data_IF_237486896279
#
_entry.id   IF_237486896279
#
_cell.length_a   1.000
_cell.length_b   1.000
_cell.length_c   1.000
_cell.angle_alpha   90.00
_cell.angle_beta   90.00
_cell.angle_gamma   90.00
#
_symmetry.space_group_name_H-M   'P 1'
#
loop_
_entity.id
_entity.type
_entity.pdbx_description
1 polymer ?
#
# COMPACT_ATOMS: atom_id res chain seq x y z
N UNK A 1 25.31 5.95 19.51
CA UNK A 1 23.99 5.44 19.71
C UNK A 1 23.35 6.12 18.46
N UNK A 2 23.00 5.51 17.46
CA UNK A 2 21.79 6.23 16.68
C UNK A 2 20.46 6.04 17.54
N UNK A 3 19.61 7.31 17.27
CA UNK A 3 18.51 7.53 17.56
C UNK A 3 17.34 6.59 16.67
N UNK A 4 16.17 6.46 18.03
CA UNK A 4 15.07 5.94 17.15
C UNK A 4 14.71 6.83 16.21
N UNK A 5 14.32 6.41 14.69
CA UNK A 5 13.42 7.46 13.76
C UNK A 5 12.45 6.78 12.64
N UNK A 6 12.23 7.34 12.19
CA UNK A 6 11.13 6.77 10.91
C UNK A 6 12.20 6.29 9.73
N UNK A 7 11.76 5.22 9.87
CA UNK A 7 12.18 4.24 8.31
C UNK A 7 10.77 3.90 7.53
N UNK A 8 11.08 4.07 6.24
CA UNK A 8 10.03 4.02 5.10
C UNK A 8 9.85 2.41 4.52
N UNK A 9 9.02 2.22 4.11
CA UNK A 9 8.80 0.62 2.86
C UNK A 9 7.75 1.13 1.75
N UNK A 10 7.92 0.56 0.87
CA UNK A 10 6.86 1.01 -0.27
C UNK A 10 5.85 -0.74 -0.03
N UNK A 11 4.44 -0.39 -0.20
CA UNK A 11 3.64 -1.38 -1.23
C UNK A 11 3.14 -0.56 -2.23
N UNK A 12 3.36 -1.55 -2.98
CA UNK A 12 2.60 -1.63 -4.71
C UNK A 12 1.66 -2.79 -4.95
N UNK A 13 0.76 -2.40 -5.46
CA UNK A 13 -0.20 -3.57 -6.13
C UNK A 13 -1.38 -2.87 -6.93
N UNK A 14 -2.02 -4.05 -7.86
CA UNK A 14 -2.57 -3.40 -8.86
C UNK A 14 -4.14 -3.86 -8.47
N UNK A 15 -4.85 -2.67 -8.38
CA UNK A 15 -6.59 -2.42 -8.61
C UNK A 15 -6.69 -3.18 -9.86
N UNK A 16 -7.88 -4.11 -9.96
CA UNK A 16 -8.48 -4.52 -11.33
C UNK A 16 -10.28 -4.06 -11.51
N UNK A 17 -10.24 -3.90 -10.39
CA UNK A 17 -12.17 -3.35 -10.76
C UNK A 17 -12.04 -1.53 -10.37
N UNK A 18 -11.02 -0.53 -10.95
CA UNK A 18 -10.94 0.66 -10.45
C UNK A 18 -10.19 1.04 -12.22
N UNK A 19 -11.27 1.34 -13.39
CA UNK A 19 -9.92 1.89 -14.57
C UNK A 19 -9.45 2.92 -14.37
N UNK A 20 -8.01 3.35 -14.55
CA UNK A 20 -7.41 4.34 -14.56
C UNK A 20 -7.90 5.21 -15.40
N UNK A 21 -7.81 6.68 -15.00
CA UNK A 21 -8.55 7.78 -16.16
C UNK A 21 -7.79 8.87 -15.54
N UNK A 22 -7.99 9.99 -16.54
CA UNK A 22 -7.68 11.64 -16.12
C UNK A 22 -7.77 11.54 -14.99
N UNK A 23 -8.85 11.94 -14.52
CA UNK A 23 -9.12 12.14 -12.88
C UNK A 23 -7.94 11.62 -11.97
N UNK A 24 -7.68 10.10 -12.11
CA UNK A 24 -6.74 9.42 -11.60
C UNK A 24 -5.40 9.53 -11.90
N UNK A 25 -5.25 10.18 -12.86
CA UNK A 25 -4.02 10.62 -13.52
C UNK A 25 -3.67 12.64 -13.17
N UNK A 26 -4.67 13.09 -12.62
CA UNK A 26 -4.84 14.20 -11.96
C UNK A 26 -4.52 14.40 -10.46
N UNK A 27 -2.94 14.67 -9.99
CA UNK A 27 -3.28 14.81 -8.33
C UNK A 27 -4.34 16.05 -8.05
N UNK A 28 -4.56 15.83 -7.04
CA UNK A 28 -5.77 16.93 -6.22
C UNK A 28 -7.36 17.04 -7.08
N UNK A 29 -7.48 16.12 -8.21
CA UNK A 29 -8.85 15.81 -8.34
C UNK A 29 -9.77 15.30 -7.51
N UNK A 30 -10.81 15.37 -7.87
CA UNK A 30 -12.06 14.67 -7.13
C UNK A 30 -11.56 13.15 -6.78
N UNK A 31 -11.58 12.90 -7.83
CA UNK A 31 -11.49 11.24 -7.67
C UNK A 31 -10.90 11.01 -7.51
N UNK A 32 -9.32 11.59 -7.60
CA UNK A 32 -7.90 11.60 -6.94
C UNK A 32 -7.56 11.66 -5.77
N UNK A 33 -8.26 12.81 -4.60
CA UNK A 33 -8.51 12.64 -3.66
C UNK A 33 -9.40 11.38 -2.88
N UNK A 34 -10.47 11.57 -3.52
CA UNK A 34 -11.62 10.52 -2.95
C UNK A 34 -10.65 9.32 -2.93
N UNK A 35 -10.49 8.46 -3.95
CA UNK A 35 -9.42 7.64 -4.03
C UNK A 35 -8.71 6.77 -3.00
N UNK A 36 -7.28 8.11 -2.63
CA UNK A 36 -6.61 8.31 -1.94
C UNK A 36 -6.43 8.23 -0.52
N UNK A 37 -8.14 8.89 -0.34
CA UNK A 37 -8.64 8.79 1.36
C UNK A 37 -8.63 7.45 1.77
N UNK A 38 -9.66 6.48 0.35
CA UNK A 38 -10.05 5.47 0.41
C UNK A 38 -9.02 4.50 0.67
N UNK A 39 -8.00 4.78 0.10
CA UNK A 39 -6.69 4.08 -0.15
C UNK A 39 -5.87 4.20 1.17
N UNK A 40 -6.10 5.01 1.96
CA UNK A 40 -5.35 5.57 2.90
C UNK A 40 -5.64 4.69 4.31
N UNK A 41 -6.64 4.74 4.45
CA UNK A 41 -7.60 4.21 5.18
C UNK A 41 -7.63 2.94 5.18
N UNK A 42 -7.96 2.29 4.07
CA UNK A 42 -7.68 0.75 4.07
C UNK A 42 -6.13 0.30 4.17
N UNK A 43 -5.37 0.68 3.44
CA UNK A 43 -4.07 0.48 3.95
C UNK A 43 -3.50 0.58 5.36
N UNK A 44 -3.58 2.11 6.23
CA UNK A 44 -3.47 1.97 7.34
C UNK A 44 -4.00 1.28 8.31
N UNK A 45 -5.31 0.73 8.28
CA UNK A 45 -5.95 -0.28 9.16
C UNK A 45 -5.34 -1.47 8.87
N UNK A 46 -5.11 -2.00 7.51
CA UNK A 46 -4.40 -3.59 7.20
C UNK A 46 -3.10 -3.67 8.06
N UNK A 47 -2.29 -2.48 7.71
CA UNK A 47 -1.00 -2.82 8.19
C UNK A 47 -0.80 -2.31 9.99
N UNK A 48 -1.63 -1.59 10.32
CA UNK A 48 -2.01 -1.33 11.78
C UNK A 48 -2.72 -2.79 12.36
N UNK A 49 -3.01 -3.73 11.74
CA UNK A 49 -2.88 -4.93 12.06
C UNK A 49 -2.27 -6.37 11.89
N UNK A 50 -1.03 -6.16 11.56
CA UNK A 50 0.03 -6.14 11.08
C UNK A 50 1.17 -6.28 12.14
N UNK A 51 2.03 -7.50 12.06
CA UNK A 51 3.07 -7.28 13.23
C UNK A 51 4.34 -5.88 13.47
N UNK A 52 4.10 -5.11 12.15
CA UNK A 52 4.76 -3.82 11.89
C UNK A 52 3.57 -3.10 12.88
N UNK A 53 2.47 -3.35 13.45
CA UNK A 53 1.73 -2.13 13.94
C UNK A 53 1.80 -1.28 15.37
N UNK A 54 2.72 -1.83 16.06
CA UNK A 54 2.74 -1.52 17.07
C UNK A 54 3.89 0.23 16.65
N UNK A 55 4.42 -0.25 16.01
CA UNK A 55 5.41 0.46 15.35
C UNK A 55 5.19 1.16 14.29
N UNK A 56 3.98 0.96 13.53
CA UNK A 56 3.70 1.75 12.17
C UNK A 56 2.96 3.23 12.38
N UNK A 57 3.12 3.98 11.69
CA UNK A 57 3.42 5.63 11.11
C UNK A 57 1.67 5.92 10.51
N UNK A 58 2.02 5.54 9.78
CA UNK A 58 1.04 5.11 8.44
C UNK A 58 1.59 5.42 7.29
N UNK A 59 0.92 5.25 6.27
CA UNK A 59 0.72 5.39 4.57
C UNK A 59 0.88 7.12 4.09
N UNK A 60 1.96 7.97 4.56
CA UNK A 60 1.86 9.32 3.77
C UNK A 60 2.08 9.67 2.55
N UNK A 61 1.94 8.85 1.38
CA UNK A 61 2.18 8.95 0.00
C UNK A 61 1.61 7.75 -0.55
N UNK A 62 0.57 8.09 -1.33
CA UNK A 62 0.00 6.87 -2.35
C UNK A 62 -0.29 7.75 -3.67
N UNK A 63 0.46 7.12 -4.75
CA UNK A 63 0.46 7.49 -5.98
C UNK A 63 -0.57 6.32 -6.87
N UNK A 64 -1.55 6.55 -7.99
CA UNK A 64 -2.11 6.14 -8.94
C UNK A 64 -1.38 6.01 -10.48
N UNK A 65 -1.14 4.85 -10.84
CA UNK A 65 -0.58 4.78 -12.36
C UNK A 65 -1.70 3.73 -13.06
N UNK A 66 -0.63 3.90 -14.42
CA UNK A 66 -1.16 2.88 -15.24
C UNK A 66 -1.02 1.90 -14.71
N UNK A 67 -2.02 0.75 -14.61
CA UNK A 67 -1.73 -0.82 -14.64
C UNK A 67 -1.17 -1.73 -15.34
N UNK A 68 -0.32 -2.27 -15.35
CA UNK A 68 0.49 -3.75 -16.60
C UNK A 68 -0.59 -4.09 -17.58
N UNK A 69 -1.97 -4.35 -16.78
CA UNK A 69 -2.70 -5.04 -17.63
C UNK A 69 -2.99 -4.55 -18.98
N UNK A 70 -3.68 -5.14 -19.81
CA UNK A 70 -4.40 -5.12 -21.17
C UNK A 70 -5.12 -4.37 -21.46
N UNK A 71 -5.70 -3.93 -21.03
CA UNK A 71 -7.27 -3.09 -21.30
C UNK A 71 -7.33 -1.52 -20.79
N UNK A 72 -6.42 -1.21 -19.81
CA UNK A 72 -6.73 0.13 -19.08
C UNK A 72 -7.65 0.15 -17.72
N UNK A 73 -8.63 -1.00 -17.67
CA UNK A 73 -9.38 -1.56 -16.81
C UNK A 73 -8.60 -1.25 -15.10
N UNK A 74 -7.38 -0.90 -15.19
CA UNK A 74 -6.65 -1.79 -13.82
C UNK A 74 -5.85 -0.08 -13.43
N UNK A 75 -5.98 -0.55 -12.07
CA UNK A 75 -5.38 0.89 -11.43
C UNK A 75 -4.13 0.13 -10.62
N UNK A 76 -2.69 0.67 -11.11
CA UNK A 76 -1.53 0.48 -9.96
C UNK A 76 -1.29 1.84 -9.02
N UNK A 77 -1.24 0.88 -7.89
CA UNK A 77 -1.35 1.84 -6.29
C UNK A 77 0.04 1.45 -5.78
N UNK A 78 1.04 2.83 -5.73
CA UNK A 78 2.26 2.72 -5.38
C UNK A 78 1.84 3.50 -3.55
N UNK A 79 2.49 2.91 -2.42
CA UNK A 79 2.31 3.74 -1.05
C UNK A 79 3.52 3.55 -0.58
N UNK A 80 3.85 4.65 -0.31
CA UNK A 80 5.11 5.12 1.07
C UNK A 80 4.74 5.06 2.33
N UNK A 81 4.94 4.35 2.95
CA UNK A 81 4.33 3.99 4.63
C UNK A 81 5.51 3.91 5.67
N UNK A 82 5.27 4.62 6.34
CA UNK A 82 6.22 5.03 7.83
C UNK A 82 6.22 4.01 8.78
N UNK A 83 7.23 3.98 9.17
CA UNK A 83 7.19 2.91 10.63
C UNK A 83 8.43 3.58 11.57
N UNK A 84 8.18 3.43 12.74
CA UNK A 84 9.35 3.87 13.87
C UNK A 84 10.52 2.65 14.35
N UNK A 85 11.64 3.00 13.63
CA UNK A 85 13.16 1.63 13.97
C UNK A 85 13.54 2.19 14.86
N UNK A 86 13.31 1.30 16.13
CA UNK A 86 14.46 1.24 16.73
C UNK A 86 15.77 0.91 16.47
N UNK A 87 17.07 1.63 17.46
CA UNK A 87 18.38 1.67 16.54
C UNK A 87 18.61 0.21 17.22
N UNK A 88 18.05 -0.89 17.83
CA UNK A 88 18.55 -2.06 18.27
C UNK A 88 17.67 -3.42 17.68
N UNK A 89 16.63 -2.43 16.71
CA UNK A 89 15.37 -3.33 15.90
C UNK A 89 15.92 -3.71 14.57
N UNK A 90 15.67 -4.76 14.49
CA UNK A 90 15.87 -5.73 13.32
C UNK A 90 15.30 -5.07 12.15
N UNK A 91 16.08 -5.13 10.83
CA UNK A 91 15.42 -4.63 9.62
C UNK A 91 13.67 -5.38 9.41
N UNK A 92 13.39 -4.44 8.42
CA UNK A 92 11.56 -5.00 8.37
C UNK A 92 11.03 -5.98 7.73
N UNK A 93 11.25 -6.94 8.52
CA UNK A 93 10.64 -8.79 7.82
C UNK A 93 10.05 -8.30 6.40
N UNK A 94 10.45 -7.54 5.45
CA UNK A 94 9.31 -7.69 4.17
C UNK A 94 8.63 -9.44 3.62
N UNK A 95 9.19 -10.16 4.08
CA UNK A 95 8.50 -11.86 3.19
C UNK A 95 7.34 -11.65 4.77
N UNK A 96 7.54 -11.72 5.56
CA UNK A 96 6.91 -11.95 6.77
C UNK A 96 5.36 -10.69 6.50
N UNK A 97 5.62 -9.41 6.29
CA UNK A 97 4.92 -8.75 6.12
C UNK A 97 4.27 -8.82 4.84
N UNK A 98 4.59 -9.35 3.61
CA UNK A 98 4.29 -9.77 2.57
C UNK A 98 2.97 -11.12 2.81
N UNK A 99 3.77 -11.94 3.46
CA UNK A 99 2.53 -13.27 3.99
C UNK A 99 1.23 -12.69 4.79
N UNK A 100 1.62 -11.77 5.57
CA UNK A 100 0.58 -10.94 6.59
C UNK A 100 -0.51 -10.47 6.11
N UNK A 101 -0.17 -9.74 4.68
CA UNK A 101 -1.04 -8.59 3.89
C UNK A 101 -1.52 -9.30 2.40
N UNK A 102 -0.73 -10.45 2.17
CA UNK A 102 -1.91 -11.55 1.46
C UNK A 102 -2.62 -12.56 2.62
N UNK A 103 -2.71 -12.60 3.43
CA UNK A 103 -3.67 -13.54 4.35
C UNK A 103 -4.51 -12.55 4.58
N UNK A 104 -4.60 -11.26 4.89
CA UNK A 104 -5.33 -10.23 5.17
C UNK A 104 -6.34 -9.88 3.78
N UNK A 105 -5.60 -9.72 2.60
CA UNK A 105 -6.14 -9.24 1.19
C UNK A 105 -6.59 -10.75 0.54
N UNK A 106 -7.15 -12.11 1.59
CA UNK A 106 -7.34 -12.98 1.21
C UNK A 106 -6.95 -14.04 -0.51
N UNK A 107 -5.74 -13.90 -0.01
CA UNK A 107 -4.73 -14.12 -0.74
C UNK A 107 -4.36 -13.36 -2.28
N UNK A 108 -4.51 -11.83 -1.99
CA UNK A 108 -3.94 -10.75 -2.29
C UNK A 108 -5.14 -10.80 -3.55
N UNK A 109 -6.64 -11.21 -3.20
CA UNK A 109 -7.63 -11.16 -4.12
C UNK A 109 -8.39 -10.04 -3.96
N UNK A 110 -8.28 -9.19 -2.43
CA UNK A 110 -9.61 -8.32 -2.41
C UNK A 110 -8.62 -7.49 -0.95
N UNK A 111 -8.97 -6.04 -1.19
CA UNK A 111 -8.82 -5.32 -0.15
C UNK A 111 -10.19 -4.79 0.23
N UNK A 112 -10.96 -4.26 0.90
CA UNK A 112 -12.15 -3.62 0.98
C UNK A 112 -13.19 -3.71 0.11
N UNK A 113 -13.84 -2.73 -0.87
CA UNK A 113 -14.36 -2.74 -2.00
C UNK A 113 -13.37 -3.36 -3.68
N UNK A 114 -12.22 -3.45 -3.28
CA UNK A 114 -11.15 -3.69 -4.42
C UNK A 114 -10.86 -5.10 -4.91
N UNK A 115 -11.20 -5.16 -5.38
CA UNK A 115 -10.67 -6.52 -6.56
C UNK A 115 -9.18 -5.93 -6.67
N UNK A 116 -8.12 -7.11 -6.42
CA UNK A 116 -6.92 -6.97 -6.55
C UNK A 116 -5.94 -8.22 -7.62
N UNK A 117 -4.96 -7.73 -8.41
CA UNK A 117 -4.26 -8.66 -9.33
C UNK A 117 -3.32 -9.17 -8.32
N UNK A 118 -3.45 -10.38 -8.29
CA UNK A 118 -2.72 -11.49 -7.44
C UNK A 118 -1.27 -11.82 -7.35
N UNK A 119 -0.58 -11.14 -8.30
CA UNK A 119 0.58 -11.41 -8.77
C UNK A 119 1.02 -9.29 -8.41
N UNK A 120 0.66 -9.18 -8.61
CA UNK A 120 0.76 -7.43 -8.04
C UNK A 120 1.25 -6.96 -7.02
N UNK A 121 1.03 -7.46 -6.21
CA UNK A 121 1.78 -7.04 -4.65
C UNK A 121 3.05 -6.99 -4.42
N UNK A 122 3.73 -6.12 -3.90
CA UNK A 122 5.26 -5.93 -3.72
C UNK A 122 5.56 -5.31 -2.60
N UNK A 123 6.21 -5.68 -2.25
CA UNK A 123 6.53 -4.75 -0.54
C UNK A 123 8.64 -4.66 -0.71
N UNK A 124 8.84 -3.46 -0.60
CA UNK A 124 10.31 -3.03 -0.59
C UNK A 124 10.43 -2.41 0.40
N UNK A 125 11.63 -2.24 1.07
CA UNK A 125 12.40 -1.46 2.44
C UNK A 125 13.97 -1.03 2.21
#
# INVERSE_FOLDING_TARGET
>A
TTAAGPERFTINFTITNLPYNSDLATPDSVKFNATQRVMTTLLNRLLKESSIGPTFLGCETIAFRYGPARQGDNTGVDAVCTYRKEPSATPLDRVGLYHEVSNKTRGIMQLGPYSLDTDSLYING
#
